data_IF_399344107700
#
_entry.id   IF_399344107700
#
_cell.length_a   1.000
_cell.length_b   1.000
_cell.length_c   1.000
_cell.angle_alpha   90.00
_cell.angle_beta   90.00
_cell.angle_gamma   90.00
#
_symmetry.space_group_name_H-M   'P 1'
#
loop_
_entity.id
_entity.type
_entity.pdbx_description
1 polymer ?
#
# COMPACT_ATOMS: atom_id res chain seq x y z
N UNK A 1 24.66 47.79 -14.41
CA UNK A 1 23.39 47.80 -13.69
C UNK A 1 22.57 46.45 -14.45
N UNK A 2 22.28 45.67 -13.48
CA UNK A 2 21.76 44.07 -13.65
C UNK A 2 22.16 43.35 -14.36
N UNK A 3 22.89 42.30 -13.87
CA UNK A 3 22.63 40.96 -13.11
C UNK A 3 21.72 40.36 -13.96
N UNK A 4 22.73 39.06 -14.52
CA UNK A 4 21.35 38.07 -15.16
C UNK A 4 22.05 36.82 -14.28
N UNK A 5 22.27 36.51 -13.46
CA UNK A 5 22.45 34.96 -12.47
C UNK A 5 21.28 34.37 -12.14
N UNK A 6 21.70 33.57 -12.49
CA UNK A 6 21.99 32.43 -13.25
C UNK A 6 20.62 31.21 -13.36
N UNK A 7 21.07 30.75 -14.79
CA UNK A 7 20.01 29.09 -14.91
C UNK A 7 20.21 28.13 -14.04
N UNK A 8 20.32 27.97 -12.92
CA UNK A 8 19.76 26.85 -12.11
C UNK A 8 18.56 26.66 -11.78
N UNK A 9 17.81 25.57 -11.94
CA UNK A 9 16.88 24.53 -11.21
C UNK A 9 15.88 24.49 -12.37
N UNK A 10 16.09 23.91 -13.69
CA UNK A 10 14.53 23.04 -13.93
C UNK A 10 14.91 21.49 -14.00
N UNK A 11 15.51 20.76 -13.02
CA UNK A 11 15.90 19.63 -12.70
C UNK A 11 14.88 19.02 -11.22
N UNK A 12 14.31 19.86 -11.17
CA UNK A 12 13.43 19.63 -9.47
C UNK A 12 11.83 19.17 -9.28
N UNK A 13 11.47 18.92 -10.64
CA UNK A 13 10.34 17.94 -10.65
C UNK A 13 9.96 16.99 -11.07
N UNK A 14 10.83 15.99 -9.94
CA UNK A 14 10.70 14.34 -9.94
C UNK A 14 10.34 14.56 -8.05
N UNK A 15 10.08 15.65 -7.20
CA UNK A 15 9.10 15.91 -6.38
C UNK A 15 7.78 14.82 -6.25
N UNK A 16 7.77 14.15 -7.31
CA UNK A 16 6.28 13.18 -6.94
C UNK A 16 6.24 12.72 -5.58
N UNK A 17 5.60 13.43 -4.40
CA UNK A 17 4.89 13.54 -3.31
C UNK A 17 5.67 11.86 -2.86
N UNK A 18 6.94 11.57 -2.68
CA UNK A 18 7.21 10.67 -1.35
C UNK A 18 6.76 10.82 0.26
N UNK A 19 5.66 11.34 0.50
CA UNK A 19 4.90 11.52 1.60
C UNK A 19 4.54 10.44 1.82
N UNK A 20 5.49 9.93 2.93
CA UNK A 20 5.21 9.09 4.02
C UNK A 20 4.57 7.47 3.64
N UNK A 21 4.85 6.71 2.20
CA UNK A 21 4.48 5.33 1.97
C UNK A 21 5.13 4.56 3.24
N UNK A 22 4.30 4.26 4.24
CA UNK A 22 4.51 2.96 5.20
C UNK A 22 5.59 1.85 4.54
N UNK A 23 6.49 2.37 5.20
CA UNK A 23 7.70 1.22 4.72
C UNK A 23 7.31 -0.34 4.26
N UNK A 24 7.08 -0.34 3.13
CA UNK A 24 6.17 -1.84 2.62
C UNK A 24 7.34 -2.94 2.83
N UNK A 25 8.67 -3.21 3.25
CA UNK A 25 9.81 -3.72 3.28
C UNK A 25 9.83 -4.84 4.01
N UNK A 26 8.38 -4.57 5.28
CA UNK A 26 7.86 -5.71 5.48
C UNK A 26 6.88 -6.14 5.50
N UNK A 27 6.43 -5.82 3.92
CA UNK A 27 5.37 -6.50 3.69
C UNK A 27 5.67 -8.32 3.06
N UNK A 28 5.25 -9.54 3.66
CA UNK A 28 5.27 -10.63 3.21
C UNK A 28 4.14 -10.91 2.64
N UNK A 29 4.08 -11.36 1.20
CA UNK A 29 3.23 -12.04 0.50
C UNK A 29 2.94 -13.30 0.45
N UNK A 30 1.58 -13.99 0.59
CA UNK A 30 1.33 -15.01 0.40
C UNK A 30 1.96 -15.71 -0.58
N UNK A 31 2.28 -17.34 -0.44
CA UNK A 31 3.20 -18.32 -1.01
C UNK A 31 1.78 -18.29 -2.32
N UNK A 32 0.70 -18.21 -2.49
CA UNK A 32 -0.37 -18.16 -3.15
C UNK A 32 -1.27 -17.02 -3.99
N UNK A 33 -0.37 -16.03 -3.45
CA UNK A 33 -0.43 -14.74 -3.94
C UNK A 33 -1.55 -14.60 -5.10
N UNK A 34 -0.24 -14.47 -6.15
CA UNK A 34 -0.92 -14.91 -7.80
C UNK A 34 -1.98 -15.70 -8.04
N UNK A 35 -1.91 -17.06 -7.07
CA UNK A 35 -3.27 -17.76 -7.54
C UNK A 35 -4.52 -17.21 -6.92
N UNK A 36 -4.29 -16.44 -5.38
CA UNK A 36 -5.89 -16.01 -5.26
C UNK A 36 -5.70 -14.93 -5.98
N UNK A 37 -5.04 -13.76 -6.55
CA UNK A 37 -5.33 -12.73 -7.41
C UNK A 37 -6.44 -13.40 -8.99
N UNK A 38 -5.96 -13.99 -9.57
CA UNK A 38 -6.58 -15.10 -10.01
C UNK A 38 -8.04 -15.53 -9.77
N UNK A 39 -7.88 -16.43 -8.68
CA UNK A 39 -9.27 -16.77 -8.24
C UNK A 39 -10.40 -16.24 -8.10
N UNK A 40 -9.91 -15.10 -7.58
CA UNK A 40 -10.39 -13.93 -6.81
C UNK A 40 -10.86 -12.76 -8.20
N UNK A 41 -10.21 -12.89 -9.26
CA UNK A 41 -10.64 -12.35 -10.47
C UNK A 41 -10.20 -10.83 -10.15
N UNK A 42 -9.17 -10.73 -9.33
CA UNK A 42 -8.50 -9.20 -8.55
C UNK A 42 -8.20 -8.64 -9.87
N UNK A 43 -8.29 -6.91 -9.63
CA UNK A 43 -7.74 -5.81 -10.54
C UNK A 43 -6.85 -5.02 -9.70
N UNK A 44 -6.34 -4.31 -10.56
CA UNK A 44 -5.74 -3.20 -10.08
C UNK A 44 -7.48 -2.17 -9.68
N UNK A 45 -6.82 -1.36 -8.36
CA UNK A 45 -7.49 -0.52 -8.08
C UNK A 45 -8.99 -1.11 -7.45
N UNK A 46 -8.33 -2.70 -6.99
CA UNK A 46 -9.89 -2.89 -6.13
C UNK A 46 -8.94 -2.69 -4.84
N UNK A 47 -10.45 -1.99 -3.43
CA UNK A 47 -9.60 -2.32 -2.17
C UNK A 47 -9.67 -3.48 -1.14
N UNK A 48 -8.78 -3.58 -0.75
CA UNK A 48 -8.45 -4.91 -0.14
C UNK A 48 -9.02 -5.18 1.82
N UNK A 49 -9.06 -6.05 2.16
CA UNK A 49 -9.62 -6.09 4.06
C UNK A 49 -8.41 -6.00 4.69
N UNK A 50 -8.34 -4.75 5.37
CA UNK A 50 -7.34 -4.82 6.68
C UNK A 50 -7.78 -5.59 8.02
N UNK A 51 -7.01 -7.12 8.20
CA UNK A 51 -7.39 -7.31 9.63
C UNK A 51 -6.44 -7.05 10.37
N UNK A 52 -6.52 -6.95 11.84
CA UNK A 52 -5.64 -6.70 12.62
C UNK A 52 -5.81 -7.73 14.24
N UNK A 53 -4.71 -9.12 14.29
CA UNK A 53 -5.02 -9.58 14.99
C UNK A 53 -4.38 -8.92 16.00
N UNK A 54 -5.30 -9.25 17.61
CA UNK A 54 -5.22 -8.24 18.88
C UNK A 54 -3.70 -8.45 19.59
N UNK A 55 -2.76 -9.42 18.87
CA UNK A 55 -1.74 -10.10 19.74
C UNK A 55 -0.52 -9.90 19.25
N UNK A 56 -0.50 -9.33 18.11
CA UNK A 56 0.44 -9.87 17.12
C UNK A 56 1.55 -8.55 16.37
N UNK A 57 1.23 -7.47 16.76
CA UNK A 57 1.33 -6.59 15.93
C UNK A 57 1.67 -6.12 14.56
N UNK A 58 0.78 -7.01 14.02
CA UNK A 58 0.76 -7.49 12.72
C UNK A 58 -0.73 -6.89 11.90
N UNK A 59 -0.59 -6.50 10.99
CA UNK A 59 -1.84 -6.29 9.67
C UNK A 59 -1.61 -7.30 8.35
N UNK A 60 -2.93 -8.38 8.56
CA UNK A 60 -3.03 -8.69 7.51
C UNK A 60 -3.91 -8.51 6.59
N UNK A 61 -3.98 -8.47 4.97
CA UNK A 61 -4.22 -8.25 4.31
C UNK A 61 -5.19 -9.38 3.65
N UNK A 62 -6.62 -8.98 3.45
CA UNK A 62 -7.56 -9.66 2.32
C UNK A 62 -7.87 -9.65 1.34
N UNK A 63 -8.55 -10.17 0.62
CA UNK A 63 -9.78 -9.92 0.08
C UNK A 63 -10.84 -9.53 0.61
N UNK A 64 -11.43 -8.16 -0.14
CA UNK A 64 -12.38 -7.48 0.21
C UNK A 64 -13.75 -9.03 0.32
N UNK A 65 -13.84 -8.71 1.77
CA UNK A 65 -15.69 -9.53 1.66
C UNK A 65 -15.16 -11.26 2.19
N UNK A 66 -14.13 -11.49 1.90
CA UNK A 66 -13.48 -12.58 1.81
C UNK A 66 -11.91 -13.24 3.05
N UNK A 67 -12.16 -12.97 4.68
CA UNK A 67 -11.73 -13.28 6.28
C UNK A 67 -10.92 -14.65 6.02
N UNK A 68 -11.55 -15.31 5.18
CA UNK A 68 -10.91 -17.07 5.70
C UNK A 68 -9.36 -17.15 4.87
N UNK A 69 -8.63 -17.96 5.51
CA UNK A 69 -7.41 -18.28 5.31
C UNK A 69 -7.16 -18.16 3.79
N UNK A 70 -8.28 -18.62 2.63
CA UNK A 70 -7.48 -18.82 1.30
C UNK A 70 -7.83 -17.23 0.83
N UNK A 71 -8.66 -15.87 1.24
CA UNK A 71 -8.15 -14.50 0.78
C UNK A 71 -7.48 -14.01 1.57
N UNK A 72 -6.63 -14.85 2.34
CA UNK A 72 -5.38 -13.83 3.03
C UNK A 72 -4.31 -13.66 1.61
N UNK A 73 -3.73 -12.46 1.75
CA UNK A 73 -3.00 -11.95 0.09
C UNK A 73 -1.93 -11.62 1.58
N UNK A 74 -1.73 -10.76 1.95
CA UNK A 74 -0.13 -10.68 2.39
C UNK A 74 -0.26 -10.30 3.94
N UNK A 75 0.80 -10.30 4.83
CA UNK A 75 1.10 -9.79 6.09
C UNK A 75 2.21 -8.90 6.15
N UNK A 76 2.07 -8.08 7.11
CA UNK A 76 2.91 -6.88 7.92
C UNK A 76 3.06 -6.92 9.05
N UNK A 77 4.16 -6.68 9.65
CA UNK A 77 4.85 -6.96 11.00
C UNK A 77 5.28 -5.48 11.29
N UNK A 78 4.64 -4.25 10.71
CA UNK A 78 5.51 -2.91 10.70
C UNK A 78 4.25 -2.55 11.54
N UNK A 79 4.52 -1.97 12.89
CA UNK A 79 4.15 -1.43 14.34
C UNK A 79 3.50 -0.24 13.79
N UNK A 80 3.84 0.64 12.46
CA UNK A 80 3.40 1.96 12.30
C UNK A 80 2.30 1.50 11.49
N UNK A 81 2.24 0.48 10.43
CA UNK A 81 1.48 0.67 9.44
C UNK A 81 -0.21 0.01 10.56
N UNK A 82 0.77 -0.62 11.54
CA UNK A 82 -0.43 -1.19 12.57
C UNK A 82 -1.55 -0.56 12.90
N UNK A 83 -0.56 0.67 14.02
CA UNK A 83 -1.38 1.77 14.42
C UNK A 83 -1.92 2.80 13.73
N UNK A 84 -1.57 2.96 12.81
CA UNK A 84 -2.38 3.59 11.42
C UNK A 84 -3.77 2.57 11.13
N UNK A 85 -3.51 1.62 10.70
CA UNK A 85 -4.36 0.54 10.27
C UNK A 85 -5.63 0.57 11.68
N UNK A 86 -5.11 0.33 12.47
CA UNK A 86 -5.96 0.40 13.83
C UNK A 86 -6.82 1.94 14.09
N UNK A 87 -6.20 2.51 14.41
CA UNK A 87 -7.22 4.22 14.05
C UNK A 87 -7.89 4.31 12.80
N UNK A 88 -8.18 3.33 11.82
CA UNK A 88 -8.65 3.58 10.29
C UNK A 88 -8.66 4.33 9.45
N UNK A 89 -6.91 4.57 9.72
CA UNK A 89 -6.49 5.79 8.72
C UNK A 89 -6.00 5.51 7.30
N UNK A 90 -5.28 4.39 7.98
CA UNK A 90 -4.61 3.07 6.31
C UNK A 90 -5.82 2.74 5.93
N UNK A 91 -5.69 2.09 4.33
CA UNK A 91 -6.42 1.20 3.72
C UNK A 91 -5.15 0.46 2.56
N UNK A 92 -5.51 -0.75 2.56
CA UNK A 92 -5.14 -1.41 1.12
C UNK A 92 -6.06 -1.53 0.34
N UNK A 93 -5.19 -1.21 -1.14
CA UNK A 93 -5.63 -1.64 -2.60
C UNK A 93 -4.34 -2.48 -3.71
N UNK A 94 -5.23 -2.93 -4.67
CA UNK A 94 -4.13 -3.73 -5.18
C UNK A 94 -3.26 -2.52 -6.39
N UNK A 95 -2.34 -2.48 -6.79
CA UNK A 95 -1.63 -1.79 -7.91
C UNK A 95 -1.01 -2.07 -9.13
N UNK A 96 -1.10 -2.27 -10.34
CA UNK A 96 -0.48 -2.50 -11.38
C UNK A 96 1.59 -2.12 -10.51
N UNK A 97 2.22 -3.01 -11.23
CA UNK A 97 3.56 -2.62 -11.18
C UNK A 97 4.16 -1.72 -12.74
N UNK A 98 4.86 -1.35 -12.97
CA UNK A 98 5.99 -1.36 -14.49
C UNK A 98 6.03 -2.97 -15.26
N UNK A 99 5.85 -3.82 -14.55
CA UNK A 99 6.28 -5.39 -15.41
C UNK A 99 4.88 -5.81 -15.30
N UNK A 100 3.67 -5.14 -15.34
CA UNK A 100 2.44 -5.62 -15.22
C UNK A 100 1.97 -6.78 -14.21
N UNK A 101 2.55 -6.40 -13.01
CA UNK A 101 2.51 -7.66 -12.02
C UNK A 101 1.67 -6.29 -10.72
N UNK A 102 0.46 -6.87 -10.33
CA UNK A 102 -0.15 -6.91 -8.82
C UNK A 102 0.58 -6.74 -7.69
N UNK A 103 0.41 -5.61 -7.33
CA UNK A 103 1.10 -5.78 -5.79
C UNK A 103 0.11 -4.44 -5.10
N UNK A 104 0.31 -4.97 -3.64
CA UNK A 104 -0.28 -4.67 -2.82
C UNK A 104 0.32 -3.00 -2.44
N UNK A 105 -1.06 -1.77 -1.97
CA UNK A 105 -0.32 -0.65 -1.75
C UNK A 105 -1.06 -0.29 -0.05
N UNK A 106 -0.63 0.25 0.32
CA UNK A 106 -1.52 0.75 1.72
C UNK A 106 -1.19 2.16 1.26
N UNK A 107 -2.29 3.03 1.51
CA UNK A 107 -2.59 4.39 1.65
C UNK A 107 -3.49 5.23 2.31
N UNK A 108 -3.16 6.21 2.70
CA UNK A 108 -3.88 6.77 3.76
C UNK A 108 -5.04 7.37 3.29
N UNK A 109 -6.09 7.21 3.96
CA UNK A 109 -7.36 7.71 3.71
C UNK A 109 -7.50 9.31 4.08
N UNK A 110 -7.10 10.05 3.00
CA UNK A 110 -7.19 11.35 2.80
C UNK A 110 -8.45 11.67 3.66
N UNK A 111 -8.48 12.62 4.62
CA UNK A 111 -10.01 13.05 4.88
C UNK A 111 -10.08 14.89 3.90
N UNK A 112 -11.07 13.98 2.69
CA UNK A 112 -11.64 15.22 2.15
C UNK A 112 -12.52 16.29 3.39
N UNK A 113 -11.77 17.24 3.72
CA UNK A 113 -12.59 17.72 4.86
C UNK A 113 -13.32 18.85 3.53
#
# INVERSE_FOLDING_TARGET
MIVIFPVIIVLAILILVRVLMPDLSKLKYSKDFQTQIETFNLKEGDELDLILPKNRFEVQVYVRGNKDQAGKLAVSRNEKLYKKAEKGIIKAKLISTEDDNLRIEFFEKVSQA
#
